data_IF_841186057816
#
_entry.id   IF_841186057816
#
_cell.length_a   1.000
_cell.length_b   1.000
_cell.length_c   1.000
_cell.angle_alpha   90.00
_cell.angle_beta   90.00
_cell.angle_gamma   90.00
#
_symmetry.space_group_name_H-M   'P 1'
#
loop_
_entity.id
_entity.type
_entity.pdbx_description
1 polymer ?
#
# COMPACT_ATOMS: atom_id res chain seq x y z
N UNK A 1 8.12 -4.65 -2.19
CA UNK A 1 9.50 -5.15 -1.43
C UNK A 1 10.29 -5.31 -2.98
N UNK A 2 10.11 -5.43 -4.48
CA UNK A 2 11.00 -5.50 -5.13
C UNK A 2 11.97 -4.10 -5.62
N UNK A 3 11.19 -2.98 -5.21
CA UNK A 3 12.49 -1.83 -4.46
C UNK A 3 13.75 -2.13 -4.22
N UNK A 4 13.76 -2.45 -3.09
CA UNK A 4 14.31 -3.02 -2.16
C UNK A 4 15.60 -3.94 -2.52
N UNK A 5 14.76 -4.97 -3.23
CA UNK A 5 15.68 -5.82 -3.93
C UNK A 5 16.53 -5.65 -4.95
N UNK A 6 15.64 -4.89 -5.76
CA UNK A 6 16.66 -4.27 -7.02
C UNK A 6 17.75 -3.42 -6.51
N UNK A 7 17.46 -2.76 -5.40
CA UNK A 7 18.82 -1.66 -4.62
C UNK A 7 19.57 -2.30 -3.83
N UNK A 8 19.45 -3.59 -3.37
CA UNK A 8 20.26 -4.29 -3.07
C UNK A 8 21.09 -5.17 -4.27
N UNK A 9 20.33 -5.58 -4.75
CA UNK A 9 21.19 -6.25 -5.91
C UNK A 9 21.93 -5.16 -6.91
N UNK A 10 21.66 -4.04 -7.22
CA UNK A 10 22.77 -2.33 -7.69
C UNK A 10 23.67 -2.31 -6.81
N UNK A 11 23.80 -2.41 -5.37
CA UNK A 11 24.78 -2.41 -4.57
C UNK A 11 26.21 -3.53 -4.65
N UNK A 12 25.66 -5.17 -4.32
CA UNK A 12 26.33 -5.91 -4.62
C UNK A 12 27.49 -5.90 -6.42
N UNK A 13 26.58 -5.27 -7.47
CA UNK A 13 27.13 -4.93 -8.59
C UNK A 13 27.91 -3.71 -8.58
N UNK A 14 28.19 -2.80 -7.31
CA UNK A 14 28.98 -1.80 -7.31
C UNK A 14 27.98 -0.41 -7.68
N UNK A 15 27.17 -0.82 -8.13
CA UNK A 15 26.24 0.11 -8.82
C UNK A 15 25.60 0.98 -7.66
N UNK A 16 25.64 2.51 -7.47
CA UNK A 16 25.29 3.20 -6.61
C UNK A 16 24.32 4.44 -7.12
N UNK A 17 24.01 3.99 -8.32
CA UNK A 17 23.13 5.25 -8.74
C UNK A 17 21.60 5.25 -8.18
N UNK A 18 21.44 4.39 -6.95
CA UNK A 18 20.13 4.55 -6.14
C UNK A 18 20.40 5.48 -4.99
N UNK A 19 21.77 5.79 -5.10
CA UNK A 19 22.14 6.22 -3.93
C UNK A 19 23.53 7.78 -4.23
N UNK A 20 23.12 8.48 -5.28
CA UNK A 20 23.78 9.59 -5.35
C UNK A 20 24.45 9.98 -4.36
N UNK A 21 24.31 10.18 -2.97
CA UNK A 21 25.38 10.76 -2.00
C UNK A 21 26.39 9.67 -1.68
N UNK A 22 26.39 8.57 -1.68
CA UNK A 22 26.74 7.34 -1.62
C UNK A 22 27.52 7.35 -2.71
N UNK A 23 27.90 7.50 -4.30
CA UNK A 23 28.48 7.49 -4.86
C UNK A 23 29.90 8.15 -4.65
N UNK A 24 29.78 9.57 -4.42
CA UNK A 24 31.10 10.17 -3.89
C UNK A 24 31.87 9.18 -2.84
N UNK A 25 31.08 8.69 -2.21
CA UNK A 25 32.02 7.90 -0.74
C UNK A 25 32.37 6.52 -0.99
N UNK A 26 31.93 5.99 -2.09
CA UNK A 26 32.32 4.57 -2.76
C UNK A 26 33.43 4.60 -3.66
N UNK A 27 33.45 5.54 -4.16
CA UNK A 27 34.22 5.43 -5.62
C UNK A 27 35.51 6.01 -4.82
N UNK A 28 35.71 6.96 -3.76
CA UNK A 28 36.93 7.51 -3.36
C UNK A 28 37.21 7.17 -1.80
N UNK A 29 36.53 5.99 -1.27
CA UNK A 29 36.37 5.27 -0.01
C UNK A 29 37.22 4.15 -0.07
N UNK A 30 38.68 4.11 1.12
CA UNK A 30 39.35 2.36 0.53
C UNK A 30 38.21 1.41 1.52
N UNK A 31 37.17 1.78 2.04
CA UNK A 31 35.96 1.07 2.99
C UNK A 31 35.34 0.53 2.21
N UNK A 32 35.24 0.26 0.85
CA UNK A 32 34.27 0.47 0.07
C UNK A 32 33.50 -1.61 0.09
N UNK A 33 34.04 -2.12 1.13
CA UNK A 33 33.82 -3.40 0.87
C UNK A 33 32.85 -3.46 2.70
N UNK A 34 33.01 -3.06 3.47
CA UNK A 34 32.50 -2.55 4.69
C UNK A 34 31.58 -2.06 4.58
N UNK A 35 31.27 -0.81 4.16
CA UNK A 35 30.30 0.14 3.63
C UNK A 35 29.02 -0.88 3.07
N UNK A 36 29.42 -1.09 1.97
CA UNK A 36 28.57 -2.13 0.66
C UNK A 36 27.47 -2.98 1.87
N UNK A 37 28.70 -3.92 2.51
CA UNK A 37 28.69 -4.32 3.41
C UNK A 37 27.52 -4.09 4.37
N UNK A 38 27.56 -2.71 5.48
CA UNK A 38 26.20 -1.89 5.96
C UNK A 38 24.70 -1.84 5.14
N UNK A 39 25.02 -1.32 4.35
CA UNK A 39 24.14 -1.25 3.47
C UNK A 39 23.09 -2.03 2.74
N UNK A 40 23.76 -3.13 2.35
CA UNK A 40 23.33 -4.52 2.44
C UNK A 40 22.38 -5.05 3.33
N UNK A 41 23.04 -5.04 4.80
CA UNK A 41 22.22 -5.28 5.72
C UNK A 41 21.22 -4.29 5.92
N UNK A 42 21.30 -3.10 6.23
CA UNK A 42 20.03 -2.00 5.96
C UNK A 42 19.50 -2.50 5.49
N UNK A 43 19.58 -2.64 3.80
CA UNK A 43 17.99 -2.69 3.27
C UNK A 43 17.16 -4.15 3.18
N UNK A 44 17.88 -5.28 3.93
CA UNK A 44 17.56 -6.23 4.25
C UNK A 44 16.41 -6.23 5.82
N UNK A 45 16.93 -5.50 6.59
CA UNK A 45 16.75 -5.04 8.28
C UNK A 45 15.36 -4.71 7.78
N UNK A 46 15.66 -3.00 7.10
CA UNK A 46 14.17 -2.31 6.41
C UNK A 46 13.13 -3.27 6.08
N UNK A 47 13.40 -4.07 4.54
CA UNK A 47 12.56 -5.14 4.42
C UNK A 47 11.99 -5.65 5.25
N UNK A 48 12.61 -6.13 6.24
CA UNK A 48 11.83 -7.19 7.58
C UNK A 48 11.19 -6.19 8.17
N UNK A 49 11.17 -5.00 8.56
CA UNK A 49 10.46 -4.15 9.14
C UNK A 49 9.24 -3.57 8.25
N UNK A 50 9.50 -3.76 7.14
CA UNK A 50 8.31 -3.20 6.49
C UNK A 50 7.31 -4.39 6.11
N UNK A 51 8.17 -5.66 6.44
CA UNK A 51 7.09 -6.55 6.44
C UNK A 51 6.32 -6.90 7.69
N UNK A 52 7.15 -6.78 8.82
CA UNK A 52 6.15 -6.88 10.08
C UNK A 52 5.72 -5.81 10.60
N UNK A 53 5.83 -4.35 10.09
CA UNK A 53 5.08 -3.77 10.15
C UNK A 53 3.65 -3.33 9.28
N UNK A 54 3.92 -4.25 8.01
CA UNK A 54 2.67 -4.20 7.03
C UNK A 54 2.32 -5.59 6.88
N UNK A 55 2.60 -6.94 8.25
CA UNK A 55 2.37 -8.18 8.28
C UNK A 55 0.60 -8.31 7.80
N UNK A 56 0.27 -7.52 8.41
CA UNK A 56 -1.88 -7.49 8.61
C UNK A 56 -1.54 -6.82 7.36
N UNK A 57 -1.18 -6.15 6.52
CA UNK A 57 -1.52 -5.35 5.21
C UNK A 57 -1.77 -6.56 4.02
N UNK A 58 -0.64 -7.34 4.29
CA UNK A 58 -0.76 -8.58 3.03
C UNK A 58 -1.72 -9.42 2.95
N UNK A 59 -2.09 -10.03 4.58
CA UNK A 59 -3.61 -10.45 4.69
C UNK A 59 -4.66 -9.71 3.85
N UNK A 60 -4.62 -8.74 4.44
CA UNK A 60 -5.97 -7.49 4.32
C UNK A 60 -5.93 -7.22 2.82
N UNK A 61 -4.50 -7.30 1.92
CA UNK A 61 -4.17 -6.49 0.69
C UNK A 61 -5.04 -7.15 -0.18
N UNK A 62 -5.79 -8.03 -0.29
CA UNK A 62 -6.95 -8.53 -1.64
C UNK A 62 -8.42 -8.02 -0.48
N UNK A 63 -8.68 -8.13 0.65
CA UNK A 63 -9.52 -6.83 1.14
C UNK A 63 -9.87 -5.61 1.17
N UNK A 64 -8.70 -5.01 1.03
CA UNK A 64 -8.76 -3.45 0.17
C UNK A 64 -9.00 -3.17 -1.18
N UNK A 65 -8.84 -4.35 -1.87
CA UNK A 65 -8.95 -4.14 -3.61
C UNK A 65 -10.10 -3.60 -3.46
N UNK A 66 -11.51 -3.50 -3.67
CA UNK A 66 -12.60 -2.90 -3.11
C UNK A 66 -12.62 -1.57 -3.41
N UNK A 67 -11.78 -1.00 -2.28
CA UNK A 67 -11.60 0.50 -2.14
C UNK A 67 -10.88 0.89 -3.20
N UNK A 68 -10.29 0.83 -4.24
CA UNK A 68 -9.50 1.57 -5.78
C UNK A 68 -11.33 1.48 -6.15
N UNK A 69 -11.63 0.82 -6.44
CA UNK A 69 -13.03 1.42 -7.54
C UNK A 69 -13.95 -0.06 -6.65
N UNK A 70 -14.96 0.05 -6.17
CA UNK A 70 -15.99 -0.92 -5.94
C UNK A 70 -16.79 -1.49 -7.01
N UNK A 71 -17.38 -0.35 -7.58
CA UNK A 71 -17.84 -0.51 -8.49
C UNK A 71 -17.33 -2.11 -9.75
N UNK A 72 -16.11 -2.00 -9.86
CA UNK A 72 -15.62 -2.80 -10.78
C UNK A 72 -14.50 -3.45 -9.66
N UNK A 73 -15.46 -4.17 -8.98
CA UNK A 73 -14.87 -5.89 -8.31
C UNK A 73 -16.23 -6.34 -8.35
N UNK A 74 -15.70 -8.16 -8.17
CA UNK A 74 -16.86 -8.76 -7.69
C UNK A 74 -17.19 -9.13 -6.19
N UNK A 75 -18.44 -9.31 -5.97
CA UNK A 75 -18.97 -9.41 -4.26
C UNK A 75 -17.96 -10.34 -4.13
N UNK A 76 -17.19 -11.62 -4.15
CA UNK A 76 -16.40 -12.64 -3.91
C UNK A 76 -14.68 -11.88 -3.33
N UNK A 77 -15.18 -10.71 -3.94
CA UNK A 77 -13.77 -10.13 -3.53
C UNK A 77 -13.50 -8.80 -2.25
N UNK A 78 -15.05 -9.23 -1.23
CA UNK A 78 -14.93 -8.79 -0.30
C UNK A 78 -15.48 -9.99 1.13
N UNK A 79 -15.46 -9.44 2.03
CA UNK A 79 -15.61 -10.28 3.35
C UNK A 79 -17.28 -10.59 3.18
N UNK A 80 -17.28 -11.78 3.78
CA UNK A 80 -18.63 -12.06 3.52
C UNK A 80 -19.88 -11.12 4.43
N UNK A 81 -19.62 -10.63 5.79
CA UNK A 81 -20.31 -9.83 5.98
C UNK A 81 -20.39 -8.57 5.46
N UNK A 82 -20.06 -7.79 4.53
CA UNK A 82 -20.24 -6.77 3.61
C UNK A 82 -20.75 -7.46 2.52
N UNK A 83 -20.75 -8.48 2.29
CA UNK A 83 -21.05 -8.71 0.40
C UNK A 83 -22.79 -8.39 0.52
N UNK A 84 -23.69 -8.28 1.03
CA UNK A 84 -25.14 -7.63 1.26
C UNK A 84 -24.74 -6.29 0.65
N UNK A 85 -24.45 -5.59 1.24
CA UNK A 85 -24.38 -4.20 1.38
C UNK A 85 -23.55 -3.44 0.09
N UNK A 86 -22.40 -4.40 -0.46
CA UNK A 86 -21.25 -4.38 -1.45
C UNK A 86 -22.34 -4.43 -2.24
N UNK A 87 -23.04 -5.62 -2.78
CA UNK A 87 -24.04 -5.84 -3.72
C UNK A 87 -24.91 -4.95 -3.99
N UNK A 88 -25.35 -3.99 -2.93
CA UNK A 88 -26.25 -3.05 -3.01
C UNK A 88 -25.56 -2.01 -3.59
N UNK A 89 -24.68 -1.53 -3.07
CA UNK A 89 -24.08 -0.50 -3.29
C UNK A 89 -23.41 -0.24 -4.69
N UNK A 90 -22.80 -1.55 -5.45
CA UNK A 90 -22.61 -1.58 -6.60
C UNK A 90 -23.29 -1.93 -7.72
N UNK A 91 -25.02 -1.36 -7.49
CA UNK A 91 -25.91 -1.24 -8.16
C UNK A 91 -26.62 0.14 -7.65
N UNK A 92 -26.45 0.39 -6.94
CA UNK A 92 -26.69 2.00 -6.98
C UNK A 92 -26.03 2.98 -7.80
N UNK A 93 -26.97 3.54 -9.15
CA UNK A 93 -26.64 4.08 -9.82
C UNK A 93 -26.03 5.61 -9.25
N UNK A 94 -27.10 6.30 -8.33
CA UNK A 94 -26.52 7.41 -7.68
C UNK A 94 -24.83 7.60 -7.14
N UNK A 95 -24.94 6.07 -6.63
CA UNK A 95 -23.74 5.87 -5.55
C UNK A 95 -22.47 6.08 -6.72
N UNK A 96 -22.35 5.94 -7.77
CA UNK A 96 -21.86 5.32 -8.66
C UNK A 96 -21.83 6.57 -9.60
N UNK A 97 -22.16 7.15 -10.06
CA UNK A 97 -21.86 9.00 -10.32
C UNK A 97 -21.07 9.86 -8.85
N UNK A 98 -21.80 9.90 -7.82
CA UNK A 98 -21.32 10.39 -6.83
C UNK A 98 -19.67 9.82 -6.28
N UNK A 99 -19.38 8.63 -6.71
CA UNK A 99 -18.12 7.98 -6.96
C UNK A 99 -17.06 8.73 -7.77
N UNK A 100 -17.54 9.61 -8.83
CA UNK A 100 -16.85 9.75 -10.24
C UNK A 100 -16.54 11.25 -10.01
N UNK A 101 -17.25 12.07 -8.73
CA UNK A 101 -17.63 13.48 -8.74
C UNK A 101 -16.65 13.94 -7.53
N UNK A 102 -17.60 12.66 -6.27
CA UNK A 102 -16.56 13.21 -5.12
C UNK A 102 -15.44 12.77 -4.96
N UNK A 103 -14.16 13.10 -3.85
CA UNK A 103 -13.07 12.60 -3.22
C UNK A 103 -13.44 11.34 -2.75
N UNK A 104 -12.26 10.54 -2.32
CA UNK A 104 -12.21 9.32 -1.91
C UNK A 104 -13.19 9.19 -0.32
N UNK A 105 -12.69 10.40 0.60
CA UNK A 105 -12.82 10.49 2.04
C UNK A 105 -14.71 10.26 1.77
N UNK A 106 -14.87 11.68 1.01
CA UNK A 106 -15.88 12.40 1.49
C UNK A 106 -17.55 11.66 0.79
N UNK A 107 -16.55 9.91 -0.31
CA UNK A 107 -17.49 9.40 -0.86
C UNK A 107 -18.17 8.19 0.35
N UNK A 108 -16.89 7.69 1.24
CA UNK A 108 -17.56 7.03 2.21
C UNK A 108 -17.90 7.50 3.42
N UNK A 109 -18.02 8.38 3.58
CA UNK A 109 -18.23 9.53 4.59
C UNK A 109 -20.06 9.79 4.30
N UNK A 110 -20.55 9.93 3.50
CA UNK A 110 -21.53 9.99 2.67
C UNK A 110 -22.59 9.03 3.06
N UNK A 111 -21.91 7.83 2.17
CA UNK A 111 -22.63 6.70 2.01
C UNK A 111 -22.39 5.80 3.44
N UNK A 112 -21.97 6.25 4.65
CA UNK A 112 -21.73 5.47 6.09
C UNK A 112 -23.05 5.04 6.34
N UNK A 113 -24.07 5.84 6.30
CA UNK A 113 -25.61 6.17 6.59
C UNK A 113 -26.54 4.49 5.90
N UNK A 114 -26.28 4.42 4.57
CA UNK A 114 -26.73 3.96 3.82
C UNK A 114 -25.92 2.38 4.00
N UNK A 115 -24.54 2.43 3.99
CA UNK A 115 -23.55 0.76 3.43
C UNK A 115 -22.47 1.19 4.85
N UNK A 116 -23.32 0.80 6.01
CA UNK A 116 -22.73 1.15 7.37
C UNK A 116 -21.18 -0.29 7.38
N UNK A 117 -21.33 -0.83 6.72
CA UNK A 117 -20.48 -2.20 7.40
C UNK A 117 -19.52 -1.76 5.75
N UNK A 118 -19.68 -1.84 5.15
CA UNK A 118 -18.82 -1.45 3.08
C UNK A 118 -17.76 -0.36 3.27
N UNK A 119 -18.70 1.19 4.39
CA UNK A 119 -18.52 2.18 4.36
C UNK A 119 -17.06 2.28 5.63
N UNK A 120 -18.08 1.52 6.85
CA UNK A 120 -17.01 1.52 7.83
C UNK A 120 -15.62 0.90 7.23
N UNK A 121 -15.60 -0.23 6.86
CA UNK A 121 -14.30 -0.90 6.67
C UNK A 121 -13.41 -0.46 5.29
N UNK A 122 -13.86 0.64 4.88
CA UNK A 122 -13.30 1.42 3.82
C UNK A 122 -12.83 2.61 4.80
N UNK A 123 -13.25 3.41 5.97
CA UNK A 123 -12.92 4.38 6.09
C UNK A 123 -11.46 4.09 7.61
N UNK A 124 -11.90 2.72 7.60
CA UNK A 124 -10.70 2.14 8.75
C UNK A 124 -9.83 1.73 8.24
N UNK A 125 -10.17 1.25 7.11
CA UNK A 125 -8.49 1.47 5.98
C UNK A 125 -7.93 2.98 5.10
N UNK A 126 -8.91 3.94 5.08
CA UNK A 126 -8.09 5.14 4.79
C UNK A 126 -7.69 6.17 5.97
N UNK A 127 -7.92 6.03 7.40
CA UNK A 127 -7.51 6.19 9.08
C UNK A 127 -6.03 5.45 8.66
N UNK A 128 -5.84 4.33 8.77
CA UNK A 128 -4.38 3.85 8.73
C UNK A 128 -3.43 4.96 8.08
N UNK A 129 -3.74 5.63 6.85
CA UNK A 129 -2.61 6.62 6.24
C UNK A 129 -2.67 7.80 6.11
N UNK A 130 -4.13 8.30 6.69
CA UNK A 130 -4.37 9.85 6.81
C UNK A 130 -3.39 10.36 8.25
N UNK A 131 -2.53 9.71 8.94
CA UNK A 131 -1.63 10.91 9.29
C UNK A 131 -0.49 11.08 8.40
N UNK A 132 -0.86 12.54 8.23
CA UNK A 132 0.27 13.78 7.82
C UNK A 132 0.49 14.90 8.79
#
# INVERSE_FOLDING_TARGET
MAKLDLWKCRIQQGNTVSFSYLDYVLIHGNHNSKLKKQIITHLSDLKTEFIRYFLDADEKREAWKFLRNPFQREVTDVLDDVQKEFLELKFNSPAKEDFKELDFETFWIKYLSVYPLVSHQALRILAMFGST
#
